data_IF_402019352591
#
_entry.id   IF_402019352591
#
_cell.length_a   1.000
_cell.length_b   1.000
_cell.length_c   1.000
_cell.angle_alpha   90.00
_cell.angle_beta   90.00
_cell.angle_gamma   90.00
#
_symmetry.space_group_name_H-M   'P 1'
#
loop_
_entity.id
_entity.type
_entity.pdbx_description
1 polymer ?
#
# COMPACT_ATOMS: atom_id res chain seq x y z
N UNK A 1 -51.38 17.32 43.54
CA UNK A 1 -50.91 17.94 42.21
C UNK A 1 -49.91 18.53 42.89
N UNK A 2 -48.13 17.92 42.38
CA UNK A 2 -47.15 18.60 43.04
C UNK A 2 -47.31 19.61 41.77
N UNK A 3 -47.12 20.96 42.29
CA UNK A 3 -46.60 21.78 41.16
C UNK A 3 -45.50 21.66 41.09
N UNK A 4 -44.72 21.72 39.85
CA UNK A 4 -43.19 21.43 39.09
C UNK A 4 -42.67 22.76 39.55
N UNK A 5 -41.98 22.98 40.10
CA UNK A 5 -40.77 24.23 40.38
C UNK A 5 -40.07 24.66 39.04
N UNK A 6 -40.54 25.57 38.28
CA UNK A 6 -39.69 26.26 37.25
C UNK A 6 -37.99 26.09 37.20
N UNK A 7 -37.99 25.80 38.61
CA UNK A 7 -36.09 25.81 38.63
C UNK A 7 -35.97 23.84 38.68
N UNK A 8 -36.83 22.99 38.42
CA UNK A 8 -37.15 21.87 38.50
C UNK A 8 -36.89 21.36 36.88
N UNK A 9 -37.74 22.25 36.31
CA UNK A 9 -37.89 22.11 34.93
C UNK A 9 -36.77 22.61 33.41
N UNK A 10 -35.62 23.83 34.16
CA UNK A 10 -34.85 23.89 33.91
C UNK A 10 -33.29 23.19 34.44
N UNK A 11 -33.77 22.33 35.28
CA UNK A 11 -32.26 21.30 35.99
C UNK A 11 -32.21 20.35 35.08
N UNK A 12 -33.68 19.93 35.07
CA UNK A 12 -34.13 18.97 33.96
C UNK A 12 -33.59 19.53 32.45
N UNK A 13 -33.65 20.33 32.14
CA UNK A 13 -33.43 20.61 30.94
C UNK A 13 -31.26 20.72 30.19
N UNK A 14 -30.89 21.28 31.53
CA UNK A 14 -29.76 21.66 31.79
C UNK A 14 -28.83 20.37 31.94
N UNK A 15 -29.27 18.91 32.38
CA UNK A 15 -29.05 17.50 32.83
C UNK A 15 -28.83 16.98 31.20
N UNK A 16 -30.44 17.29 30.27
CA UNK A 16 -30.06 16.79 28.81
C UNK A 16 -29.50 17.04 27.93
N UNK A 17 -28.89 18.67 28.22
CA UNK A 17 -27.81 18.96 27.62
C UNK A 17 -26.35 19.01 27.25
N UNK A 18 -25.82 18.53 28.81
CA UNK A 18 -25.11 17.72 29.18
C UNK A 18 -24.16 16.52 28.39
N UNK A 19 -25.92 15.19 29.45
CA UNK A 19 -25.86 14.56 28.67
C UNK A 19 -25.52 14.11 27.09
N UNK A 20 -26.27 15.17 26.02
CA UNK A 20 -26.58 14.87 24.53
C UNK A 20 -25.26 15.70 24.65
N UNK A 21 -24.04 16.67 24.85
CA UNK A 21 -23.11 17.08 24.47
C UNK A 21 -21.85 16.11 24.92
N UNK A 22 -22.26 15.07 25.60
CA UNK A 22 -21.33 13.99 26.09
C UNK A 22 -21.26 13.01 25.35
N UNK A 23 -22.27 12.89 24.77
CA UNK A 23 -22.70 11.63 24.17
C UNK A 23 -22.53 12.09 22.95
N UNK A 24 -22.50 13.68 21.85
CA UNK A 24 -22.16 13.89 21.06
C UNK A 24 -20.38 13.86 20.64
N UNK A 25 -19.31 14.27 21.99
CA UNK A 25 -17.93 13.74 22.05
C UNK A 25 -17.54 12.82 21.69
N UNK A 26 -18.52 11.48 22.63
CA UNK A 26 -18.21 10.31 22.45
C UNK A 26 -18.75 9.39 20.94
N UNK A 27 -19.36 9.64 20.41
CA UNK A 27 -19.93 9.61 19.01
C UNK A 27 -18.86 10.26 17.80
N UNK A 28 -17.77 11.22 18.29
CA UNK A 28 -17.03 11.37 17.04
C UNK A 28 -15.95 11.24 17.59
N UNK A 29 -15.66 10.22 18.98
CA UNK A 29 -14.76 9.79 18.92
C UNK A 29 -14.87 8.51 18.43
N UNK A 30 -15.67 7.77 18.66
CA UNK A 30 -15.75 6.14 18.31
C UNK A 30 -15.98 6.40 16.62
N UNK A 31 -16.60 7.50 16.04
CA UNK A 31 -16.37 7.40 14.39
C UNK A 31 -14.90 7.42 14.22
N UNK A 32 -13.94 8.07 14.57
CA UNK A 32 -12.74 8.33 14.46
C UNK A 32 -11.67 7.07 14.72
N UNK A 33 -12.13 6.34 15.60
CA UNK A 33 -11.68 5.00 16.26
C UNK A 33 -11.74 4.10 15.03
N UNK A 34 -13.18 3.84 14.77
CA UNK A 34 -14.17 2.97 13.70
C UNK A 34 -13.09 3.20 12.39
N UNK A 35 -13.09 4.85 12.22
CA UNK A 35 -12.48 4.83 10.55
C UNK A 35 -11.29 4.20 10.11
N UNK A 36 -10.32 4.31 11.55
CA UNK A 36 -8.91 4.15 11.79
C UNK A 36 -8.91 2.45 11.98
N UNK A 37 -9.67 1.82 13.00
CA UNK A 37 -9.67 0.79 13.03
C UNK A 37 -10.09 -0.48 12.43
N UNK A 38 -10.79 -0.25 12.16
CA UNK A 38 -11.91 -0.93 10.61
C UNK A 38 -11.68 -0.60 9.32
N UNK A 39 -11.37 0.59 9.12
CA UNK A 39 -11.10 1.01 7.51
C UNK A 39 -9.71 0.89 6.88
N UNK A 40 -9.31 1.80 7.86
CA UNK A 40 -7.74 2.14 7.20
C UNK A 40 -6.69 1.05 7.57
N UNK A 41 -6.21 0.89 8.75
CA UNK A 41 -5.37 -0.45 8.69
C UNK A 41 -5.89 -1.60 7.96
N UNK A 42 -7.14 -2.32 8.36
CA UNK A 42 -7.50 -3.90 7.17
C UNK A 42 -6.91 -3.45 5.84
N UNK A 43 -7.25 -2.08 5.39
CA UNK A 43 -7.03 -1.79 3.71
C UNK A 43 -5.53 -1.63 3.83
N UNK A 44 -4.51 -1.06 4.51
CA UNK A 44 -3.40 -0.95 4.16
C UNK A 44 -2.66 -2.55 4.54
N UNK A 45 -3.13 -3.37 5.38
CA UNK A 45 -3.14 -4.99 5.23
C UNK A 45 -3.02 -5.53 4.39
N UNK A 46 -4.37 -5.24 3.55
CA UNK A 46 -4.78 -5.82 1.96
C UNK A 46 -4.03 -5.64 1.03
N UNK A 47 -3.98 -3.71 1.02
CA UNK A 47 -2.45 -3.46 0.32
C UNK A 47 -1.21 -4.28 0.37
N UNK A 48 -0.67 -3.90 1.46
CA UNK A 48 0.69 -5.09 1.70
C UNK A 48 0.47 -6.25 1.17
N UNK A 49 -0.20 -7.27 1.30
CA UNK A 49 -0.11 -8.36 0.84
C UNK A 49 0.01 -8.41 -0.82
N UNK A 50 -0.66 -7.74 -1.24
CA UNK A 50 -1.52 -7.51 -2.29
C UNK A 50 0.24 -7.04 -3.17
N UNK A 51 1.10 -6.18 -2.69
CA UNK A 51 2.26 -5.74 -3.27
C UNK A 51 3.21 -6.76 -3.03
N UNK A 52 3.03 -7.28 -1.40
CA UNK A 52 3.94 -8.94 -1.64
C UNK A 52 3.49 -9.65 -2.64
N UNK A 53 2.84 -10.10 -3.11
CA UNK A 53 2.27 -10.68 -4.31
C UNK A 53 2.92 -10.44 -5.59
N UNK A 54 2.54 -9.00 -6.08
CA UNK A 54 3.01 -8.19 -7.06
C UNK A 54 4.39 -8.60 -6.99
N UNK A 55 5.04 -8.24 -6.08
CA UNK A 55 6.47 -8.32 -6.04
C UNK A 55 7.10 -9.40 -6.39
N UNK A 56 6.53 -10.65 -5.65
CA UNK A 56 7.17 -12.08 -5.55
C UNK A 56 6.87 -12.62 -6.71
N UNK A 57 5.59 -12.48 -7.93
CA UNK A 57 5.03 -12.77 -9.35
C UNK A 57 6.16 -11.92 -10.49
N UNK A 58 6.64 -10.88 -9.87
CA UNK A 58 7.75 -10.12 -10.54
C UNK A 58 9.22 -10.56 -10.69
N UNK A 59 9.64 -11.22 -9.20
CA UNK A 59 10.52 -11.87 -9.01
C UNK A 59 10.75 -12.96 -9.80
N UNK A 60 9.72 -13.54 -9.90
CA UNK A 60 9.99 -15.14 -10.71
C UNK A 60 10.23 -14.69 -12.23
N UNK A 61 9.53 -13.66 -12.49
CA UNK A 61 9.47 -13.17 -14.25
C UNK A 61 10.46 -12.88 -14.06
N UNK A 62 11.64 -11.70 -13.51
CA UNK A 62 12.94 -11.75 -13.66
C UNK A 62 14.22 -12.60 -13.93
N UNK A 63 13.96 -13.63 -12.74
CA UNK A 63 14.65 -14.93 -12.76
C UNK A 63 14.40 -15.43 -13.86
N UNK A 64 13.15 -15.74 -14.57
CA UNK A 64 13.05 -16.13 -16.05
C UNK A 64 13.74 -15.91 -17.17
N UNK A 65 13.54 -14.75 -16.72
CA UNK A 65 14.39 -13.42 -18.05
C UNK A 65 15.67 -14.00 -18.04
N UNK A 66 16.23 -13.80 -16.60
CA UNK A 66 17.72 -13.93 -16.44
C UNK A 66 18.54 -15.06 -16.64
N UNK A 67 17.85 -16.86 -16.38
CA UNK A 67 18.27 -17.64 -17.32
C UNK A 67 17.84 -17.41 -18.95
N UNK A 68 17.29 -17.05 -19.74
CA UNK A 68 17.84 -16.83 -21.13
C UNK A 68 18.80 -15.45 -21.68
N UNK A 69 18.85 -14.70 -20.88
CA UNK A 69 19.49 -13.36 -20.86
C UNK A 69 20.94 -13.66 -22.11
N UNK A 70 21.08 -12.53 -22.87
CA UNK A 70 22.00 -13.14 -23.55
C UNK A 70 23.38 -12.52 -23.07
N UNK A 71 24.25 -13.24 -23.31
CA UNK A 71 25.63 -12.56 -22.66
C UNK A 71 25.55 -11.36 -22.90
N UNK A 72 25.65 -11.08 -24.02
CA UNK A 72 25.65 -9.56 -24.42
C UNK A 72 24.54 -9.09 -25.26
N UNK A 73 23.61 -7.92 -24.57
CA UNK A 73 22.88 -7.26 -25.38
C UNK A 73 21.33 -6.84 -24.03
N UNK A 74 20.31 -6.78 -24.61
CA UNK A 74 19.05 -6.45 -23.75
C UNK A 74 17.65 -7.49 -24.42
N UNK A 75 17.02 -7.80 -23.20
CA UNK A 75 16.01 -7.99 -23.29
C UNK A 75 14.70 -7.21 -22.55
N UNK A 76 13.67 -6.85 -23.47
CA UNK A 76 12.37 -6.23 -23.12
C UNK A 76 11.48 -7.04 -23.10
N UNK A 77 10.77 -7.16 -21.63
CA UNK A 77 9.80 -8.02 -21.48
C UNK A 77 8.57 -6.89 -21.14
N UNK A 78 7.59 -7.07 -21.93
CA UNK A 78 6.04 -6.43 -21.11
C UNK A 78 5.46 -7.41 -20.17
N UNK A 79 5.30 -6.74 -18.43
CA UNK A 79 4.58 -7.62 -17.46
C UNK A 79 3.15 -7.39 -17.89
N UNK A 80 1.91 -8.27 -17.33
CA UNK A 80 0.75 -7.90 -17.07
C UNK A 80 0.82 -7.83 -15.57
N UNK A 81 0.57 -6.75 -14.85
CA UNK A 81 0.17 -5.90 -13.55
C UNK A 81 -1.03 -5.73 -13.53
N UNK A 82 -2.25 -5.73 -11.94
CA UNK A 82 -2.68 -5.03 -11.60
C UNK A 82 -2.87 -3.37 -12.53
N UNK A 83 -4.18 -2.88 -12.79
CA UNK A 83 -4.16 -1.31 -12.78
C UNK A 83 -3.93 -0.71 -11.28
N UNK A 84 -4.44 -1.38 -10.25
CA UNK A 84 -4.64 -0.58 -8.99
C UNK A 84 -4.49 -1.62 -8.24
N UNK A 85 -4.46 -1.22 -6.67
CA UNK A 85 -4.88 -2.02 -5.46
C UNK A 85 -5.41 -1.27 -4.93
N UNK A 86 -6.42 -1.84 -4.60
CA UNK A 86 -8.62 -1.28 -3.91
C UNK A 86 -8.36 0.26 -4.36
N UNK A 87 -8.40 0.53 -5.59
CA UNK A 87 -8.90 1.52 -6.49
C UNK A 87 -7.12 2.78 -6.12
N UNK A 88 -6.18 2.32 -5.54
CA UNK A 88 -5.19 3.15 -5.47
C UNK A 88 -3.92 2.90 -6.41
N UNK A 89 -3.70 3.79 -6.95
CA UNK A 89 -1.93 3.40 -8.01
C UNK A 89 -0.98 3.13 -7.39
N UNK A 90 -0.15 2.53 -7.93
CA UNK A 90 1.55 2.30 -7.27
C UNK A 90 2.30 1.64 -8.63
N UNK A 91 3.31 2.57 -7.58
CA UNK A 91 4.82 2.26 -8.38
C UNK A 91 5.24 0.94 -8.33
N UNK A 92 6.17 -0.12 -9.13
CA UNK A 92 7.31 -0.96 -8.94
C UNK A 92 8.14 -0.44 -9.42
N UNK A 93 10.01 -0.47 -8.65
CA UNK A 93 10.81 0.15 -8.89
C UNK A 93 12.00 -0.90 -8.78
N UNK A 94 12.25 -1.72 -9.63
CA UNK A 94 13.50 -2.69 -9.85
C UNK A 94 15.24 -1.74 -9.60
N UNK A 95 15.64 -1.79 -8.43
CA UNK A 95 16.66 -1.31 -7.88
C UNK A 95 17.83 -2.34 -7.49
N UNK A 96 19.13 -1.56 -7.48
CA UNK A 96 20.26 -2.25 -7.12
C UNK A 96 20.83 -1.34 -5.46
N UNK A 97 20.51 -2.47 -4.25
CA UNK A 97 20.85 -1.77 -3.21
C UNK A 97 21.96 -2.23 -2.92
N UNK A 98 23.45 -1.51 -2.86
CA UNK A 98 24.93 -2.60 -3.02
C UNK A 98 24.99 -3.45 -3.91
N UNK A 99 25.51 -4.41 -3.15
CA UNK A 99 25.56 -5.85 -4.12
C UNK A 99 24.07 -7.29 -4.23
N UNK A 100 22.98 -6.43 -3.71
CA UNK A 100 21.53 -7.13 -4.13
C UNK A 100 20.84 -6.34 -5.13
N UNK A 101 19.83 -6.86 -5.64
CA UNK A 101 18.82 -6.29 -6.10
C UNK A 101 18.00 -6.47 -5.37
N UNK A 102 16.70 -5.19 -5.98
CA UNK A 102 15.06 -4.97 -5.04
C UNK A 102 14.45 -5.22 -5.75
N UNK A 103 12.90 -5.37 -5.51
CA UNK A 103 11.49 -4.72 -6.10
C UNK A 103 11.21 -3.83 -4.95
N UNK A 104 10.80 -2.30 -5.34
CA UNK A 104 10.01 -1.94 -4.33
C UNK A 104 8.65 -1.44 -5.07
N UNK A 105 7.92 -1.93 -4.49
CA UNK A 105 6.59 -1.54 -5.00
C UNK A 105 6.05 -0.65 -3.07
N UNK A 106 5.37 0.54 -3.84
CA UNK A 106 4.77 1.79 -3.13
C UNK A 106 4.08 2.51 -3.70
N UNK A 107 2.80 2.17 -2.89
CA UNK A 107 1.63 3.45 -2.89
C UNK A 107 2.01 4.36 -2.07
N UNK A 108 1.00 4.94 -1.68
CA UNK A 108 1.19 6.35 -1.36
C UNK A 108 1.53 6.01 0.59
N UNK A 109 0.46 4.76 0.74
CA UNK A 109 0.63 4.68 2.50
C UNK A 109 1.01 3.37 2.43
N UNK A 110 1.72 2.56 1.75
CA UNK A 110 2.10 1.10 1.72
C UNK A 110 3.16 1.24 1.18
N UNK A 111 4.75 0.44 1.71
CA UNK A 111 5.69 0.02 0.34
C UNK A 111 6.18 -1.65 0.93
N UNK A 112 7.01 -1.93 0.31
CA UNK A 112 7.00 -3.80 0.18
C UNK A 112 8.39 -3.41 -0.52
N UNK A 113 9.40 -4.41 0.00
CA UNK A 113 10.55 -4.28 -0.55
C UNK A 113 10.79 -5.99 -0.79
N UNK A 114 11.25 -6.50 -1.75
CA UNK A 114 11.46 -7.95 -2.08
C UNK A 114 12.71 -7.89 -2.51
N UNK A 115 13.58 -8.75 -2.05
CA UNK A 115 15.12 -9.01 -2.53
C UNK A 115 15.19 -10.12 -3.69
N UNK A 116 15.91 -9.93 -4.60
CA UNK A 116 16.59 -10.43 -5.88
C UNK A 116 17.81 -11.18 -5.51
N UNK A 117 17.84 -11.85 -4.67
CA UNK A 117 18.82 -12.32 -3.75
C UNK A 117 19.38 -13.41 -4.74
N UNK A 118 21.43 -12.80 -4.79
CA UNK A 118 21.59 -13.37 -5.92
C UNK A 118 21.91 -13.29 -7.78
N UNK A 119 20.81 -12.96 -8.03
CA UNK A 119 20.58 -12.27 -9.37
C UNK A 119 21.69 -11.08 -9.66
N UNK A 120 21.62 -10.22 -8.77
CA UNK A 120 22.20 -9.06 -9.54
C UNK A 120 23.62 -8.69 -8.92
N UNK A 121 24.21 -9.85 -8.49
CA UNK A 121 25.88 -9.36 -8.40
C UNK A 121 26.65 -9.89 -10.21
N UNK A 122 25.98 -10.70 -10.92
CA UNK A 122 26.31 -11.27 -11.98
C UNK A 122 25.35 -10.38 -13.14
N UNK A 123 24.52 -10.03 -13.06
CA UNK A 123 23.34 -9.22 -14.44
C UNK A 123 22.80 -8.46 -13.93
N UNK A 124 22.52 -7.16 -13.84
CA UNK A 124 21.82 -6.38 -13.02
C UNK A 124 20.05 -5.88 -13.99
N UNK A 125 19.55 -5.76 -13.78
CA UNK A 125 18.00 -5.72 -14.16
C UNK A 125 17.61 -4.70 -13.66
N UNK A 126 17.42 -3.43 -14.21
CA UNK A 126 16.25 -2.11 -14.07
C UNK A 126 15.18 -1.79 -14.60
N UNK A 127 14.74 -1.17 -14.00
CA UNK A 127 13.13 -0.82 -14.42
C UNK A 127 12.69 0.00 -13.50
N UNK A 128 11.55 1.08 -13.93
CA UNK A 128 9.95 1.71 -13.57
C UNK A 128 9.37 0.93 -14.16
N UNK A 129 8.15 0.50 -13.25
CA UNK A 129 6.54 0.48 -14.11
C UNK A 129 5.49 0.67 -13.33
N UNK A 130 4.70 1.42 -13.08
CA UNK A 130 2.93 2.07 -12.71
C UNK A 130 2.18 0.84 -13.13
N UNK A 131 1.12 0.75 -12.22
CA UNK A 131 -0.24 -0.25 -12.55
C UNK A 131 -0.84 0.37 -14.16
N UNK A 132 -1.18 1.73 -14.17
CA UNK A 132 -1.89 2.31 -14.95
C UNK A 132 -0.79 2.13 -16.59
N UNK A 133 0.48 1.99 -16.62
CA UNK A 133 1.15 1.55 -17.96
C UNK A 133 1.57 0.56 -18.80
N UNK A 134 2.24 0.72 -20.50
CA UNK A 134 2.47 -0.71 -20.25
C UNK A 134 4.25 -0.85 -19.41
N UNK A 135 3.46 -2.02 -19.14
CA UNK A 135 4.84 -2.68 -17.89
C UNK A 135 5.99 -2.93 -18.32
N UNK A 136 6.91 -2.25 -18.98
CA UNK A 136 8.11 -2.47 -19.66
C UNK A 136 9.57 -2.82 -18.24
N UNK A 137 9.61 -4.11 -18.00
CA UNK A 137 10.94 -4.49 -17.35
C UNK A 137 12.04 -4.46 -18.44
N UNK A 138 13.43 -3.70 -18.42
CA UNK A 138 14.82 -3.71 -19.06
C UNK A 138 15.47 -4.52 -18.67
N UNK A 139 15.85 -5.48 -18.84
CA UNK A 139 17.14 -6.49 -18.96
C UNK A 139 18.22 -6.05 -19.84
N UNK A 140 19.44 -5.50 -18.98
CA UNK A 140 20.97 -4.96 -19.53
C UNK A 140 21.45 -5.54 -18.93
N UNK A 141 21.84 -6.78 -20.38
CA UNK A 141 23.67 -7.51 -19.62
C UNK A 141 24.85 -6.74 -19.40
N UNK A 142 24.82 -5.20 -19.26
CA UNK A 142 25.89 -4.31 -18.95
C UNK A 142 25.79 -3.74 -17.24
N UNK A 143 24.49 -3.67 -16.76
CA UNK A 143 24.20 -3.90 -15.66
C UNK A 143 23.64 -1.86 -15.56
N UNK A 144 23.83 -1.24 -16.82
CA UNK A 144 23.77 0.35 -16.47
C UNK A 144 21.82 0.45 -17.08
#
# INVERSE_FOLDING_TARGET
>A
MKRHSSSDAVANLVGYIIITGVLMVLLVSVMILVNDSLMVKPAEQFTYHSYVDIGNGMSVRIVDIYTIAPVNGSIVSDIDIPYDVLGEGYVITVRRQGVDQEILVKGDRTETVISLAGIGATRAVRGTTMGGGSNRVIYDSGGV
#
